data_IF_393615465679
#
_entry.id   IF_393615465679
#
_cell.length_a   1.000
_cell.length_b   1.000
_cell.length_c   1.000
_cell.angle_alpha   90.00
_cell.angle_beta   90.00
_cell.angle_gamma   90.00
#
_symmetry.space_group_name_H-M   'P 1'
#
loop_
_entity.id
_entity.type
_entity.pdbx_description
1 polymer ?
#
# COMPACT_ATOMS: atom_id res chain seq x y z
N UNK A 1 1.43 17.93 -17.52
CA UNK A 1 1.04 17.20 -15.77
C UNK A 1 2.60 16.57 -15.65
N UNK A 2 2.46 16.79 -14.73
CA UNK A 2 3.31 16.45 -14.08
C UNK A 2 3.95 14.80 -13.65
N UNK A 3 4.78 13.60 -13.34
CA UNK A 3 4.15 12.58 -13.71
C UNK A 3 4.12 12.54 -11.70
N UNK A 4 4.24 13.41 -11.06
CA UNK A 4 3.12 13.40 -9.53
C UNK A 4 1.84 13.66 -10.01
N UNK A 5 1.72 14.89 -11.02
CA UNK A 5 -0.04 14.96 -11.05
C UNK A 5 -0.69 13.91 -11.90
N UNK A 6 0.16 13.04 -12.23
CA UNK A 6 -1.03 11.79 -13.44
C UNK A 6 -0.84 10.81 -12.22
N UNK A 7 -0.07 10.32 -10.91
CA UNK A 7 -0.40 9.51 -9.91
C UNK A 7 -1.31 9.99 -9.71
N UNK A 8 -1.60 11.56 -8.93
CA UNK A 8 -3.04 11.90 -8.53
C UNK A 8 -3.59 11.85 -9.08
N UNK A 9 -3.98 11.91 -10.28
CA UNK A 9 -5.53 11.96 -11.22
C UNK A 9 -6.02 10.51 -10.89
N UNK A 10 -4.90 9.47 -11.50
CA UNK A 10 -5.36 8.33 -11.11
C UNK A 10 -5.82 7.86 -9.81
N UNK A 11 -5.06 8.44 -8.64
CA UNK A 11 -5.72 7.96 -7.39
C UNK A 11 -7.13 8.40 -6.93
N UNK A 12 -6.94 9.49 -7.53
CA UNK A 12 -8.43 10.78 -7.20
C UNK A 12 -9.51 9.86 -8.25
N UNK A 13 -9.25 9.46 -9.35
CA UNK A 13 -10.24 8.66 -10.34
C UNK A 13 -10.61 7.65 -9.75
N UNK A 14 -9.46 6.52 -9.28
CA UNK A 14 -9.66 5.47 -8.68
C UNK A 14 -10.47 5.35 -7.52
N UNK A 15 -10.56 6.26 -7.07
CA UNK A 15 -10.96 6.30 -5.44
C UNK A 15 -12.14 6.87 -5.75
N UNK A 16 -12.53 7.74 -6.57
CA UNK A 16 -14.34 8.94 -7.03
C UNK A 16 -14.78 7.37 -7.30
N UNK A 17 -14.25 6.57 -8.23
CA UNK A 17 -14.93 5.24 -8.80
C UNK A 17 -15.31 4.32 -7.80
N UNK A 18 -14.40 4.15 -7.21
CA UNK A 18 -14.76 2.97 -5.72
C UNK A 18 -15.37 3.72 -4.88
N UNK A 19 -15.59 5.10 -4.81
CA UNK A 19 -16.47 5.51 -3.51
C UNK A 19 -18.19 5.48 -4.35
N UNK A 20 -18.09 6.26 -5.26
CA UNK A 20 -19.38 5.70 -6.62
C UNK A 20 -19.74 4.84 -6.43
N UNK A 21 -19.00 3.66 -6.54
CA UNK A 21 -19.41 2.27 -6.76
C UNK A 21 -19.95 1.29 -5.79
N UNK A 22 -21.13 0.72 -5.95
CA UNK A 22 -22.07 0.32 -5.15
C UNK A 22 -20.87 -0.88 -4.11
N UNK A 23 -20.62 -1.35 -2.91
CA UNK A 23 -19.57 -2.16 -2.51
C UNK A 23 -19.53 -3.40 -3.04
N UNK A 24 -21.05 -3.65 -3.16
CA UNK A 24 -20.98 -5.18 -3.94
C UNK A 24 -21.21 -5.62 -5.13
N UNK A 25 -21.00 -4.42 -6.07
CA UNK A 25 -20.82 -4.30 -7.37
C UNK A 25 -19.50 -4.87 -7.23
N UNK A 26 -18.77 -3.96 -6.47
CA UNK A 26 -16.76 -3.88 -6.44
C UNK A 26 -15.87 -5.00 -6.08
N UNK A 27 -16.90 -5.82 -5.17
CA UNK A 27 -16.66 -6.90 -4.46
C UNK A 27 -16.42 -8.07 -5.56
N UNK A 28 -18.01 -7.82 -6.30
CA UNK A 28 -17.98 -9.03 -7.19
C UNK A 28 -17.58 -8.80 -8.43
N UNK A 29 -17.15 -8.03 -9.10
CA UNK A 29 -16.10 -7.28 -10.51
C UNK A 29 -14.84 -7.12 -10.28
N UNK A 30 -14.36 -6.43 -9.36
CA UNK A 30 -13.35 -6.39 -9.27
C UNK A 30 -12.11 -6.90 -8.29
N UNK A 31 -12.94 -7.26 -6.83
CA UNK A 31 -11.72 -7.62 -5.68
C UNK A 31 -11.88 -8.80 -6.23
N UNK A 32 -13.09 -9.99 -6.01
CA UNK A 32 -12.99 -11.29 -6.00
C UNK A 32 -12.46 -11.89 -7.39
N UNK A 33 -12.05 -11.38 -8.85
CA UNK A 33 -11.78 -11.58 -9.55
C UNK A 33 -9.80 -11.49 -9.19
N UNK A 34 -9.42 -10.45 -8.98
CA UNK A 34 -8.19 -9.85 -9.17
C UNK A 34 -7.42 -10.97 -7.46
N UNK A 35 -8.28 -10.89 -6.88
CA UNK A 35 -7.57 -11.77 -5.01
C UNK A 35 -7.33 -13.04 -5.64
N UNK A 36 -8.38 -14.11 -6.74
CA UNK A 36 -8.32 -15.26 -6.56
C UNK A 36 -7.85 -15.33 -7.61
N UNK A 37 -6.52 -14.56 -7.99
CA UNK A 37 -5.09 -14.97 -8.85
C UNK A 37 -4.01 -14.03 -8.12
N UNK A 38 -3.63 -14.71 -6.51
CA UNK A 38 -2.54 -13.77 -5.98
C UNK A 38 -1.68 -13.81 -5.86
N UNK A 39 -1.04 -14.28 -6.94
CA UNK A 39 0.67 -14.75 -7.45
C UNK A 39 0.73 -13.78 -8.59
N UNK A 40 0.01 -13.77 -9.64
CA UNK A 40 -0.64 -12.54 -10.42
C UNK A 40 -0.57 -10.77 -9.97
N UNK A 41 -1.43 -11.17 -9.08
CA UNK A 41 -1.68 -9.55 -8.33
C UNK A 41 -0.43 -9.11 -7.36
N UNK A 42 -0.08 -10.21 -6.50
CA UNK A 42 1.41 -9.78 -5.96
C UNK A 42 2.16 -9.31 -7.55
N UNK A 43 3.08 -9.98 -7.96
CA UNK A 43 3.59 -9.04 -9.16
C UNK A 43 3.09 -7.97 -9.81
N UNK A 44 2.10 -7.60 -10.39
CA UNK A 44 1.47 -6.87 -10.89
C UNK A 44 1.79 -5.82 -9.50
N UNK A 45 0.93 -5.31 -8.66
CA UNK A 45 1.59 -4.91 -7.03
C UNK A 45 2.90 -4.59 -7.08
N UNK A 46 3.40 -5.49 -7.10
CA UNK A 46 5.21 -5.04 -6.75
C UNK A 46 5.68 -4.31 -8.18
N UNK A 47 5.19 -4.64 -9.18
CA UNK A 47 5.92 -3.51 -10.21
C UNK A 47 5.35 -2.24 -10.37
N UNK A 48 4.01 -2.16 -10.09
CA UNK A 48 3.47 -0.73 -10.00
C UNK A 48 3.89 0.16 -8.95
N UNK A 49 4.31 -0.91 -7.75
CA UNK A 49 4.79 -0.21 -6.27
C UNK A 49 6.77 0.22 -6.80
N UNK A 50 7.01 -0.61 -7.85
CA UNK A 50 8.47 0.13 -7.99
C UNK A 50 8.12 1.47 -9.04
N UNK A 51 6.95 1.00 -10.05
CA UNK A 51 7.21 2.18 -10.98
C UNK A 51 6.46 3.40 -10.34
N UNK A 52 5.22 3.67 -9.06
CA UNK A 52 5.34 4.56 -8.42
C UNK A 52 6.26 5.24 -7.30
N UNK A 53 7.14 4.56 -6.89
CA UNK A 53 8.41 5.01 -6.23
C UNK A 53 9.43 5.80 -6.78
N UNK A 54 9.26 4.79 -8.10
CA UNK A 54 10.69 5.65 -9.06
C UNK A 54 9.86 7.06 -9.43
N UNK A 55 8.80 7.62 -9.78
CA UNK A 55 7.87 8.69 -9.97
C UNK A 55 8.02 9.87 -9.05
N UNK A 56 7.79 8.86 -7.72
CA UNK A 56 7.68 10.05 -6.11
C UNK A 56 9.12 10.74 -6.28
N UNK A 57 10.12 9.35 -6.04
CA UNK A 57 11.07 10.03 -5.87
C UNK A 57 11.84 11.05 -7.16
N UNK A 58 11.19 11.58 -7.97
CA UNK A 58 11.29 12.52 -8.85
C UNK A 58 11.20 14.23 -8.92
N UNK A 59 10.01 14.07 -7.59
CA UNK A 59 9.36 15.00 -7.25
C UNK A 59 9.60 15.46 -5.94
N UNK A 60 9.72 13.97 -4.62
CA UNK A 60 9.88 14.25 -3.48
C UNK A 60 10.65 13.36 -2.72
N UNK A 61 11.40 13.61 -1.53
CA UNK A 61 12.44 13.06 -0.70
C UNK A 61 11.90 11.93 0.01
N UNK A 62 12.32 10.82 0.01
CA UNK A 62 12.54 9.37 0.44
C UNK A 62 11.66 10.05 1.91
N UNK A 63 12.45 11.11 2.85
CA UNK A 63 11.09 11.44 3.89
C UNK A 63 10.13 11.73 3.96
N UNK A 64 9.66 12.83 2.72
CA UNK A 64 8.50 13.36 2.31
C UNK A 64 7.60 11.89 2.36
N UNK A 65 7.73 11.24 1.51
CA UNK A 65 7.09 10.09 0.94
C UNK A 65 6.61 8.96 2.36
N UNK A 66 7.49 8.69 2.96
CA UNK A 66 7.44 7.88 4.88
C UNK A 66 6.60 8.86 5.47
N UNK A 67 6.64 10.32 5.26
CA UNK A 67 5.71 11.26 6.10
C UNK A 67 4.13 10.91 5.29
N UNK A 68 3.91 10.72 4.28
CA UNK A 68 2.67 10.44 3.31
C UNK A 68 2.45 9.31 3.69
N UNK A 69 3.09 8.12 3.70
CA UNK A 69 2.66 6.65 3.77
C UNK A 69 3.18 6.68 5.17
N UNK A 70 2.92 7.17 6.26
CA UNK A 70 2.66 7.34 7.79
C UNK A 70 1.71 7.97 7.94
N UNK A 71 1.03 9.20 7.33
CA UNK A 71 0.05 9.23 7.64
C UNK A 71 -1.39 8.36 6.83
N UNK A 72 -1.02 7.83 5.99
CA UNK A 72 -1.88 6.58 4.75
C UNK A 72 -1.93 5.51 6.31
N UNK A 73 -1.28 5.29 6.93
CA UNK A 73 -0.84 4.05 7.71
C UNK A 73 -1.97 4.95 8.97
N UNK A 74 -2.08 5.38 9.53
CA UNK A 74 -3.31 6.21 10.84
C UNK A 74 -4.59 6.19 9.98
N UNK A 75 -4.60 6.88 8.58
CA UNK A 75 -6.17 6.67 8.36
C UNK A 75 -6.47 4.72 8.25
N UNK A 76 -5.50 4.51 7.92
CA UNK A 76 -5.96 2.51 7.66
C UNK A 76 -6.12 2.33 8.81
N UNK A 77 -5.21 2.39 10.07
CA UNK A 77 -5.46 1.88 11.68
C UNK A 77 -6.44 2.37 11.72
N UNK A 78 -7.41 3.95 11.49
CA UNK A 78 -8.38 4.38 12.22
C UNK A 78 -9.86 3.42 11.51
N UNK A 79 -9.56 2.64 10.30
CA UNK A 79 -10.49 1.46 10.11
C UNK A 79 -10.64 0.21 10.65
N UNK A 80 -9.23 -0.28 11.14
CA UNK A 80 -9.34 -1.41 11.48
C UNK A 80 -9.41 -1.26 13.01
N UNK A 81 -9.20 0.23 13.71
CA UNK A 81 -9.93 0.29 15.04
C UNK A 81 -11.35 -0.17 15.15
N UNK A 82 -12.48 0.59 14.00
CA UNK A 82 -13.39 0.47 14.01
C UNK A 82 -14.20 -1.03 14.09
N UNK A 83 -12.98 -1.88 13.37
CA UNK A 83 -13.61 -3.34 13.17
C UNK A 83 -12.43 -4.14 13.99
N UNK A 84 -12.23 -3.93 15.58
CA UNK A 84 -11.20 -4.00 15.88
C UNK A 84 -11.70 -5.84 16.39
N UNK A 85 -12.32 -6.51 16.46
CA UNK A 85 -13.27 -7.81 16.70
C UNK A 85 -12.59 -8.83 15.97
N UNK A 86 -12.79 -8.37 14.37
CA UNK A 86 -12.94 -8.69 13.00
C UNK A 86 -11.17 -8.86 13.02
N UNK A 87 -10.69 -8.03 13.37
CA UNK A 87 -9.10 -7.30 12.61
C UNK A 87 -8.78 -8.36 13.54
N UNK A 88 -8.55 -8.71 14.70
CA UNK A 88 -7.98 -9.34 15.91
C UNK A 88 -8.17 -10.94 15.17
N UNK A 89 -8.86 -11.08 15.26
CA UNK A 89 -9.46 -12.70 14.68
C UNK A 89 -8.37 -13.11 12.86
N UNK A 90 -9.08 -11.70 12.12
CA UNK A 90 -7.88 -12.07 10.95
C UNK A 90 -6.69 -12.44 11.29
N UNK A 91 -5.81 -11.43 11.83
CA UNK A 91 -4.46 -11.29 12.43
C UNK A 91 -4.06 -12.65 12.84
N UNK A 92 -4.71 -12.82 13.96
CA UNK A 92 -4.41 -14.46 14.61
C UNK A 92 -4.82 -15.39 13.16
N UNK A 93 -5.26 -15.98 12.08
CA UNK A 93 -5.19 -16.67 11.32
C UNK A 93 -3.98 -16.42 10.11
N UNK A 94 -4.03 -15.28 9.59
CA UNK A 94 -2.51 -14.95 8.93
C UNK A 94 -1.26 -15.78 10.40
N UNK A 95 -1.45 -15.03 11.22
CA UNK A 95 0.15 -15.76 12.10
C UNK A 95 0.05 -17.06 11.71
N UNK A 96 -0.73 -17.77 12.33
CA UNK A 96 -1.14 -19.27 11.86
C UNK A 96 -1.02 -19.77 10.73
N UNK A 97 -0.72 -19.28 10.21
CA UNK A 97 -0.90 -19.47 8.40
C UNK A 97 0.87 -19.25 8.00
N UNK A 98 1.71 -18.29 8.76
CA UNK A 98 3.17 -18.14 8.69
C UNK A 98 3.11 -17.41 7.82
N UNK A 99 2.35 -16.24 8.07
CA UNK A 99 2.02 -14.77 7.21
C UNK A 99 3.92 -14.10 6.96
N UNK A 100 4.80 -14.17 8.18
CA UNK A 100 6.17 -14.04 7.64
C UNK A 100 6.42 -14.31 6.23
N UNK A 101 6.11 -16.01 5.81
CA UNK A 101 6.94 -16.88 4.73
C UNK A 101 6.15 -16.41 3.33
N UNK A 102 4.96 -15.55 3.46
CA UNK A 102 4.49 -14.64 2.02
C UNK A 102 4.59 -13.29 1.73
N UNK A 103 4.75 -12.30 3.02
CA UNK A 103 5.27 -10.75 3.06
C UNK A 103 6.87 -10.62 3.21
N UNK A 104 7.86 -11.66 3.29
CA UNK A 104 8.86 -11.24 3.29
C UNK A 104 9.58 -10.39 2.29
N UNK A 105 8.85 -10.47 1.30
CA UNK A 105 9.37 -9.48 0.15
C UNK A 105 8.90 -7.84 0.83
N UNK A 106 7.43 -7.44 1.04
CA UNK A 106 7.07 -6.31 1.23
C UNK A 106 8.16 -5.98 2.75
N UNK A 107 7.85 -6.94 3.30
CA UNK A 107 9.14 -6.44 4.68
C UNK A 107 10.34 -5.92 4.43
N UNK A 108 11.09 -6.68 3.89
CA UNK A 108 12.12 -6.47 3.16
C UNK A 108 12.59 -4.98 2.54
N UNK A 109 11.12 -4.56 1.61
CA UNK A 109 11.24 -3.64 1.00
C UNK A 109 10.86 -2.55 1.90
N UNK A 110 10.08 -2.47 2.76
CA UNK A 110 9.78 -1.53 3.89
C UNK A 110 11.00 -1.12 4.60
N UNK A 111 11.59 -1.95 4.99
CA UNK A 111 12.69 -1.99 6.06
C UNK A 111 14.20 -1.26 5.41
N UNK A 112 13.93 -1.93 3.69
CA UNK A 112 15.10 -0.87 2.86
C UNK A 112 14.40 0.99 2.72
N UNK A 113 13.15 0.62 3.15
CA UNK A 113 12.99 2.33 2.67
C UNK A 113 12.80 3.04 4.19
N UNK A 114 12.60 2.37 5.28
CA UNK A 114 13.04 2.70 6.55
C UNK A 114 14.55 3.39 6.57
N UNK A 115 15.40 2.29 6.37
CA UNK A 115 16.83 2.49 6.61
C UNK A 115 17.10 3.49 5.46
N UNK A 116 16.37 3.19 4.42
CA UNK A 116 17.16 4.98 3.20
C UNK A 116 16.23 5.97 4.07
N UNK A 117 15.34 6.01 4.85
CA UNK A 117 14.54 7.50 5.08
C UNK A 117 15.34 7.73 6.55
N UNK A 118 15.86 7.00 7.32
CA UNK A 118 16.65 7.57 8.57
C UNK A 118 17.87 8.08 8.16
N UNK A 119 18.87 7.35 7.11
CA UNK A 119 20.01 7.68 6.71
C UNK A 119 20.10 8.74 6.01
N UNK A 120 19.06 9.19 5.39
CA UNK A 120 18.97 10.44 4.75
C UNK A 120 18.49 11.95 6.06
N UNK A 121 17.66 11.10 7.03
CA UNK A 121 17.21 12.18 7.79
C UNK A 121 18.33 12.65 8.95
N UNK A 122 19.14 11.45 9.51
CA UNK A 122 20.64 11.83 9.65
C UNK A 122 21.40 12.30 9.64
N UNK A 123 21.54 12.69 8.16
CA UNK A 123 22.76 13.33 7.08
C UNK A 123 23.80 12.44 6.79
N UNK A 124 23.33 11.03 7.20
CA UNK A 124 24.88 10.27 6.42
C UNK A 124 24.72 9.82 5.13
N UNK A 125 23.63 10.24 4.33
CA UNK A 125 23.58 10.12 3.07
C UNK A 125 22.75 11.10 2.44
#
# INVERSE_FOLDING_TARGET
>A
MTPIEIIVLILISFSVIKILTIPNIWMKYVIRPLYSKPKILFLVELILAGIVLFFLLQSLTIVQILAVVAFGALLTGMTFAWYGKETISWAEKLLKKGIWKKAWLPILIWLALIVWGALVLFGVI
#
